data_IF_622350087309
#
_entry.id   IF_622350087309
#
_cell.length_a   1.000
_cell.length_b   1.000
_cell.length_c   1.000
_cell.angle_alpha   90.00
_cell.angle_beta   90.00
_cell.angle_gamma   90.00
#
_symmetry.space_group_name_H-M   'P 1'
#
loop_
_entity.id
_entity.type
_entity.pdbx_description
1 polymer ?
#
# COMPACT_ATOMS: atom_id res chain seq x y z
N UNK A 1 7.05 -12.03 10.39
CA UNK A 1 6.05 -12.08 9.25
C UNK A 1 6.11 -12.49 7.86
N UNK A 2 7.31 -11.65 7.36
CA UNK A 2 7.49 -12.31 5.55
C UNK A 2 8.24 -13.38 5.46
N UNK A 3 9.52 -13.73 6.42
CA UNK A 3 10.03 -15.19 6.33
C UNK A 3 8.91 -16.29 6.03
N UNK A 4 8.15 -16.50 7.10
CA UNK A 4 7.46 -17.19 7.37
C UNK A 4 6.40 -17.42 5.84
N UNK A 5 6.07 -16.48 5.65
CA UNK A 5 5.25 -16.32 4.33
C UNK A 5 6.05 -17.29 3.05
N UNK A 6 7.44 -16.58 2.33
CA UNK A 6 8.29 -17.57 1.97
C UNK A 6 8.80 -19.00 2.46
N UNK A 7 8.88 -19.00 3.70
CA UNK A 7 8.95 -20.41 4.08
C UNK A 7 8.02 -21.31 3.53
N UNK A 8 6.32 -21.11 3.66
CA UNK A 8 5.26 -21.67 3.24
C UNK A 8 5.28 -22.09 1.67
N UNK A 9 6.02 -20.99 0.94
CA UNK A 9 5.96 -21.15 -0.65
C UNK A 9 6.86 -22.39 -0.64
N UNK A 10 8.28 -21.91 -0.33
CA UNK A 10 9.00 -23.15 0.08
C UNK A 10 8.54 -24.29 -0.43
N UNK A 11 8.07 -24.86 1.09
CA UNK A 11 7.30 -25.89 1.34
C UNK A 11 6.63 -26.53 0.55
N UNK A 12 5.34 -25.84 0.32
CA UNK A 12 4.77 -25.92 -0.93
C UNK A 12 5.04 -26.39 -2.28
N UNK A 13 6.03 -25.78 -2.67
CA UNK A 13 6.99 -26.41 -4.30
C UNK A 13 7.86 -27.79 -3.82
N UNK A 14 8.06 -27.98 -2.29
CA UNK A 14 8.83 -29.11 -2.51
C UNK A 14 7.41 -30.05 -2.16
N UNK A 15 6.56 -29.77 -1.49
CA UNK A 15 5.52 -30.87 -1.41
C UNK A 15 4.93 -31.20 -2.84
N UNK A 16 5.00 -30.21 -3.80
CA UNK A 16 4.99 -30.68 -5.22
C UNK A 16 5.15 -31.11 -5.57
N UNK A 17 7.00 -30.94 -5.49
CA UNK A 17 7.81 -31.54 -6.50
C UNK A 17 7.90 -33.19 -5.82
N UNK A 18 7.70 -34.20 -4.74
CA UNK A 18 7.55 -35.01 -3.84
C UNK A 18 6.55 -35.22 -4.73
N UNK A 19 5.45 -34.63 -5.28
CA UNK A 19 3.61 -35.56 -5.36
C UNK A 19 4.54 -35.76 -7.30
N UNK A 20 5.01 -34.97 -8.11
CA UNK A 20 5.31 -35.10 -9.46
C UNK A 20 6.42 -36.05 -9.43
N UNK A 21 7.65 -36.48 -8.90
CA UNK A 21 8.32 -37.79 -8.53
C UNK A 21 8.18 -38.40 -8.53
N UNK A 22 6.90 -38.84 -7.32
CA UNK A 22 6.08 -39.49 -7.20
C UNK A 22 4.82 -40.50 -8.26
N UNK A 23 4.21 -39.64 -8.56
CA UNK A 23 3.40 -39.93 -9.56
C UNK A 23 4.65 -40.12 -11.11
N UNK A 24 5.45 -40.03 -11.09
CA UNK A 24 6.56 -40.30 -12.32
C UNK A 24 7.07 -41.43 -12.34
N UNK A 25 7.55 -41.50 -10.91
CA UNK A 25 8.10 -42.77 -10.36
C UNK A 25 7.24 -43.85 -10.23
N UNK A 26 5.57 -44.08 -10.21
CA UNK A 26 4.28 -44.96 -9.75
C UNK A 26 3.64 -44.99 -11.35
N UNK A 27 4.20 -44.27 -12.23
CA UNK A 27 3.45 -44.64 -13.81
C UNK A 27 4.45 -44.59 -14.90
N UNK A 28 4.63 -46.01 -15.27
CA UNK A 28 4.96 -46.25 -16.25
C UNK A 28 4.37 -46.39 -17.61
N UNK A 29 3.02 -46.18 -17.68
CA UNK A 29 2.06 -45.94 -18.71
C UNK A 29 2.78 -44.82 -20.03
N UNK A 30 2.76 -45.46 -21.31
CA UNK A 30 2.68 -44.68 -22.32
C UNK A 30 1.23 -44.59 -22.93
N UNK A 31 1.75 -43.08 -23.32
CA UNK A 31 0.32 -42.50 -23.86
C UNK A 31 1.09 -41.97 -24.99
N UNK A 32 -0.06 -42.15 -25.73
CA UNK A 32 0.08 -41.16 -27.78
C UNK A 32 -0.76 -40.37 -27.30
N UNK A 33 -0.13 -39.19 -27.92
CA UNK A 33 -1.04 -37.81 -27.85
C UNK A 33 -1.28 -37.53 -29.32
N UNK A 34 -2.18 -37.37 -29.81
CA UNK A 34 -2.25 -37.34 -31.38
C UNK A 34 -2.45 -35.20 -30.92
N UNK A 35 -1.36 -34.73 -31.61
CA UNK A 35 -1.86 -33.01 -32.04
C UNK A 35 -1.90 -33.18 -33.63
N UNK A 36 -2.52 -31.99 -34.03
CA UNK A 36 -2.83 -31.41 -34.65
C UNK A 36 -1.86 -31.48 -36.30
N UNK A 37 -1.13 -31.89 -36.11
CA UNK A 37 0.00 -31.90 -36.94
C UNK A 37 1.14 -33.15 -36.45
N UNK A 38 0.52 -34.06 -35.95
CA UNK A 38 1.39 -35.43 -35.55
C UNK A 38 1.12 -35.70 -34.27
N UNK A 39 2.06 -37.22 -34.19
CA UNK A 39 1.37 -38.00 -32.53
C UNK A 39 2.78 -38.14 -32.00
N UNK A 40 2.59 -37.80 -30.76
CA UNK A 40 3.91 -37.99 -29.90
C UNK A 40 3.53 -39.35 -28.71
N UNK A 41 4.56 -40.26 -29.06
CA UNK A 41 4.29 -41.44 -27.57
C UNK A 41 5.31 -41.07 -26.98
N UNK A 42 4.71 -41.05 -25.29
CA UNK A 42 5.77 -40.66 -24.42
C UNK A 42 5.31 -41.69 -22.93
N UNK A 43 5.69 -41.37 -21.72
CA UNK A 43 5.21 -41.75 -20.22
C UNK A 43 4.57 -40.84 -19.88
N UNK A 44 3.23 -40.80 -19.71
CA UNK A 44 2.11 -40.30 -19.20
C UNK A 44 2.68 -39.07 -18.50
N UNK A 45 3.57 -40.12 -17.27
CA UNK A 45 3.86 -38.55 -16.39
C UNK A 45 5.37 -36.96 -16.39
N UNK A 46 5.50 -37.54 -18.05
CA UNK A 46 5.90 -36.40 -18.39
C UNK A 46 5.30 -36.33 -18.97
N UNK A 47 4.55 -36.27 -19.82
CA UNK A 47 3.34 -35.20 -20.40
C UNK A 47 2.46 -34.45 -19.68
N UNK A 48 2.01 -34.67 -18.14
CA UNK A 48 1.63 -33.98 -17.23
C UNK A 48 2.58 -33.54 -17.15
N UNK A 49 4.00 -33.30 -16.29
CA UNK A 49 5.22 -32.67 -15.96
C UNK A 49 4.82 -31.77 -16.55
N UNK A 50 5.26 -31.61 -18.14
CA UNK A 50 5.12 -30.71 -18.89
C UNK A 50 3.98 -29.72 -18.63
N UNK A 51 2.73 -30.55 -19.22
CA UNK A 51 1.52 -29.00 -18.46
C UNK A 51 1.61 -28.84 -17.50
N UNK A 52 2.20 -29.01 -16.42
CA UNK A 52 2.10 -28.71 -14.88
C UNK A 52 2.93 -27.63 -15.41
N UNK A 53 4.17 -27.96 -15.64
CA UNK A 53 5.70 -26.76 -15.32
C UNK A 53 4.87 -25.51 -16.82
N UNK A 54 4.03 -25.95 -17.86
CA UNK A 54 3.51 -24.54 -18.29
C UNK A 54 2.37 -23.86 -17.98
N UNK A 55 1.56 -24.66 -17.16
CA UNK A 55 0.47 -23.89 -16.27
C UNK A 55 0.97 -23.30 -14.93
N UNK A 56 2.16 -23.85 -14.49
CA UNK A 56 3.25 -23.19 -13.25
C UNK A 56 3.22 -21.34 -13.32
N UNK A 57 3.89 -21.70 -14.75
CA UNK A 57 4.98 -20.41 -15.47
C UNK A 57 3.51 -19.42 -16.09
N UNK A 58 2.14 -19.74 -16.72
CA UNK A 58 1.30 -19.41 -16.60
C UNK A 58 0.87 -18.54 -15.71
N UNK A 59 0.84 -19.04 -14.54
CA UNK A 59 0.13 -18.78 -12.89
C UNK A 59 1.43 -17.61 -12.80
N UNK A 60 2.32 -17.95 -12.69
CA UNK A 60 3.19 -17.17 -12.53
C UNK A 60 3.45 -15.26 -12.85
N UNK A 61 3.24 -15.81 -14.51
CA UNK A 61 3.11 -14.43 -15.60
C UNK A 61 1.59 -13.39 -14.49
N UNK A 62 0.51 -14.12 -14.09
CA UNK A 62 -0.68 -13.94 -14.18
C UNK A 62 -0.14 -13.31 -12.84
N UNK A 63 0.10 -13.84 -11.75
CA UNK A 63 0.78 -13.34 -10.40
C UNK A 63 1.81 -12.24 -10.75
N UNK A 64 2.70 -12.22 -11.44
CA UNK A 64 3.87 -10.98 -11.48
C UNK A 64 2.74 -9.99 -12.37
N UNK A 65 2.01 -9.85 -13.01
CA UNK A 65 0.86 -8.72 -13.53
C UNK A 65 0.11 -8.09 -12.55
N UNK A 66 -0.56 -8.89 -11.47
CA UNK A 66 -1.32 -8.00 -10.37
C UNK A 66 -0.79 -7.63 -9.37
N UNK A 67 0.89 -8.40 -9.34
CA UNK A 67 1.91 -7.66 -8.45
C UNK A 67 1.94 -6.28 -9.07
N UNK A 68 2.42 -6.24 -10.40
CA UNK A 68 3.02 -4.84 -10.45
C UNK A 68 1.49 -3.73 -10.74
N UNK A 69 0.87 -4.12 -11.11
CA UNK A 69 -0.47 -3.45 -10.91
C UNK A 69 -0.87 -3.01 -9.46
N UNK A 70 -1.53 -3.98 -8.93
CA UNK A 70 -1.63 -3.91 -7.16
C UNK A 70 -0.17 -2.26 -6.44
N UNK A 71 1.16 -2.80 -6.88
CA UNK A 71 1.84 -2.12 -6.55
C UNK A 71 1.86 -0.38 -6.52
N UNK A 72 1.45 -0.38 -8.16
CA UNK A 72 1.46 0.81 -8.63
C UNK A 72 0.19 1.71 -7.75
N UNK A 73 -0.90 0.82 -8.10
CA UNK A 73 -2.46 1.51 -6.71
C UNK A 73 -2.00 2.05 -5.52
N UNK A 74 -0.83 1.08 -4.76
CA UNK A 74 -0.50 1.66 -3.06
C UNK A 74 0.73 2.33 -3.41
N UNK A 75 1.57 2.94 -4.50
CA UNK A 75 2.25 3.87 -4.66
C UNK A 75 1.67 4.50 -4.47
N UNK A 76 0.43 5.26 -5.71
CA UNK A 76 -0.29 6.48 -5.65
C UNK A 76 -1.10 6.65 -4.40
N UNK A 77 -1.95 5.58 -3.60
CA UNK A 77 -2.22 5.91 -2.36
C UNK A 77 -1.04 6.39 -1.29
N UNK A 78 0.03 5.90 -1.44
CA UNK A 78 0.87 6.47 -0.28
C UNK A 78 1.42 7.83 -0.54
N UNK A 79 1.11 8.20 -1.95
CA UNK A 79 1.31 9.49 -2.39
C UNK A 79 0.31 10.64 -2.41
N UNK A 80 -1.07 10.80 -2.11
CA UNK A 80 -2.58 10.79 -1.58
C UNK A 80 -2.30 11.32 -0.23
N UNK A 81 -1.68 10.47 0.62
CA UNK A 81 -2.05 10.18 2.04
C UNK A 81 -0.86 11.23 2.63
N UNK A 82 0.38 11.02 2.08
CA UNK A 82 1.19 12.25 2.57
C UNK A 82 0.99 13.36 2.08
N UNK A 83 0.42 13.67 0.77
CA UNK A 83 -0.06 14.95 0.42
C UNK A 83 -1.24 15.72 1.26
N UNK A 84 -2.31 15.03 1.82
CA UNK A 84 -2.74 15.04 2.83
C UNK A 84 -2.41 15.25 4.17
N UNK A 85 -2.01 14.49 4.46
CA UNK A 85 -1.03 14.70 6.04
C UNK A 85 -0.23 15.82 6.16
N UNK A 86 0.48 16.48 5.03
CA UNK A 86 1.26 17.59 4.59
C UNK A 86 0.06 18.75 4.84
N UNK A 87 -1.11 18.92 4.30
CA UNK A 87 -2.25 19.63 4.16
C UNK A 87 -2.70 19.80 5.58
N UNK A 88 -2.90 18.77 6.21
CA UNK A 88 -3.51 18.50 7.59
C UNK A 88 -2.34 19.16 8.86
N UNK A 89 -1.07 18.82 8.34
CA UNK A 89 -0.04 19.66 9.43
C UNK A 89 0.31 21.36 8.85
N UNK A 90 -0.53 21.69 7.24
CA UNK A 90 -0.25 23.52 7.33
C UNK A 90 -1.61 23.73 8.07
N UNK A 91 -2.60 23.15 7.81
CA UNK A 91 -3.68 24.10 8.70
C UNK A 91 -3.99 24.00 9.79
N UNK A 92 -3.32 22.72 10.35
CA UNK A 92 -2.85 22.73 12.15
C UNK A 92 -2.15 24.03 12.19
N UNK A 93 -0.76 24.23 11.91
CA UNK A 93 -0.32 25.16 12.21
C UNK A 93 -0.76 26.51 12.03
N UNK A 94 -1.42 26.83 10.73
CA UNK A 94 -2.10 28.03 10.47
C UNK A 94 -3.58 28.47 11.42
N UNK A 95 -3.92 27.68 11.35
CA UNK A 95 -5.17 27.86 13.25
C UNK A 95 -4.88 28.07 14.61
N UNK A 96 -2.97 27.30 14.86
CA UNK A 96 -2.61 28.02 15.78
C UNK A 96 -1.90 29.27 15.75
N UNK A 97 -1.22 29.79 15.21
CA UNK A 97 -1.26 30.89 14.65
C UNK A 97 -2.14 32.04 14.64
N UNK A 98 -3.14 31.73 14.06
CA UNK A 98 -4.30 32.81 14.55
C UNK A 98 -4.86 32.95 15.72
N UNK A 99 -4.70 31.27 16.07
CA UNK A 99 -5.22 31.36 17.80
C UNK A 99 -4.41 32.65 18.80
N UNK A 100 -2.83 32.27 18.16
CA UNK A 100 -1.77 33.31 19.17
C UNK A 100 -2.48 34.84 18.60
N UNK A 101 -2.30 34.76 17.75
CA UNK A 101 -2.83 36.57 17.17
C UNK A 101 -4.15 36.99 18.00
N UNK A 102 -5.27 36.05 17.69
CA UNK A 102 -6.36 36.50 18.44
C UNK A 102 -6.07 36.67 20.19
N UNK A 103 -5.17 36.43 21.13
CA UNK A 103 -5.03 36.15 21.92
C UNK A 103 -4.18 37.07 22.23
N UNK A 104 -3.57 37.60 21.08
CA UNK A 104 -2.42 38.71 21.34
C UNK A 104 -3.65 39.85 21.08
N UNK A 105 -4.34 40.12 20.52
CA UNK A 105 -4.99 41.12 20.25
C UNK A 105 -5.57 41.51 21.54
N UNK A 106 -6.38 40.22 22.06
CA UNK A 106 -7.18 40.53 23.10
C UNK A 106 -6.34 40.87 24.39
N UNK A 107 -4.57 40.90 24.71
CA UNK A 107 -3.85 41.64 25.64
C UNK A 107 -4.17 42.93 25.45
N UNK A 108 -4.09 43.35 23.95
CA UNK A 108 -3.37 44.52 24.00
C UNK A 108 -5.24 45.73 23.79
N UNK A 109 -6.30 45.12 23.60
CA UNK A 109 -7.21 46.03 23.98
C UNK A 109 -7.95 45.65 25.29
N UNK A 110 -6.98 44.73 26.27
CA UNK A 110 -7.44 45.26 27.25
C UNK A 110 -6.30 46.65 27.92
N UNK A 111 -5.55 47.24 27.68
CA UNK A 111 -4.09 47.69 28.18
C UNK A 111 -4.72 49.25 27.47
N UNK A 112 -5.14 49.21 26.20
CA UNK A 112 -5.74 50.91 25.89
C UNK A 112 -6.68 51.24 26.63
N UNK A 113 -7.53 50.74 27.89
CA UNK A 113 -9.03 51.76 28.59
C UNK A 113 -8.44 51.31 29.84
N UNK A 114 -7.22 52.85 29.76
CA UNK A 114 -6.60 54.01 30.63
C UNK A 114 -7.46 55.01 30.47
N UNK A 115 -8.30 55.49 31.37
CA UNK A 115 -9.87 56.51 31.43
C UNK A 115 -8.58 57.72 31.43
N UNK A 116 -9.07 58.56 30.56
CA UNK A 116 -8.69 60.23 30.35
C UNK A 116 -9.27 61.29 31.51
N UNK A 117 -8.22 61.10 32.24
CA UNK A 117 -8.54 62.12 33.44
C UNK A 117 -8.97 63.30 32.63
N UNK A 118 -9.99 63.95 32.95
CA UNK A 118 -10.48 65.63 32.55
C UNK A 118 -10.55 66.03 33.62
N UNK A 119 -9.09 66.74 33.77
CA UNK A 119 -9.70 67.86 35.10
C UNK A 119 -10.29 68.93 34.33
N UNK A 120 -11.17 69.24 34.86
CA UNK A 120 -11.78 70.61 34.15
C UNK A 120 -11.59 71.45 35.72
N UNK A 121 -11.38 72.29 35.85
CA UNK A 121 -11.13 73.38 36.65
C UNK A 121 -12.12 74.52 36.16
N UNK A 122 -13.30 74.66 36.75
CA UNK A 122 -14.42 75.90 36.64
C UNK A 122 -14.33 76.82 37.81
N UNK A 123 -13.60 78.15 37.19
CA UNK A 123 -13.71 79.27 37.87
C UNK A 123 -15.35 79.95 38.08
N UNK A 124 -15.89 80.61 39.09
CA UNK A 124 -16.88 81.30 38.78
C UNK A 124 -16.48 82.87 38.95
N UNK A 125 -17.57 83.26 38.35
CA UNK A 125 -17.78 84.79 37.94
C UNK A 125 -18.29 85.38 39.13
N UNK A 126 -17.04 86.75 38.90
CA UNK A 126 -17.81 88.13 40.41
C UNK A 126 -17.20 89.50 39.78
#
# INVERSE_FOLDING_TARGET
>A
MKVIKYLCYVLFLCVLAVVTLLFTSANDTQVTVNYFAGEFTGALSFILGVAFIFGFICALIVLLLLWLVNKSKTGLLRMKVSRLEAENKKLRVALEVKSLDSNKQRKTTQVTHVPENKSMTQYPVK
#
